data_IF_462785285378
#
_entry.id   IF_462785285378
#
_cell.length_a   1.000
_cell.length_b   1.000
_cell.length_c   1.000
_cell.angle_alpha   90.00
_cell.angle_beta   90.00
_cell.angle_gamma   90.00
#
_symmetry.space_group_name_H-M   'P 1'
#
loop_
_entity.id
_entity.type
_entity.pdbx_description
1 polymer ?
#
# COMPACT_ATOMS: atom_id res chain seq x y z
N UNK A 1 36.00 5.85 11.93
CA UNK A 1 34.82 5.61 11.93
C UNK A 1 34.18 5.29 10.82
N UNK A 2 34.58 5.70 9.60
CA UNK A 2 34.30 5.91 8.54
C UNK A 2 34.77 4.15 8.01
N UNK A 3 36.00 3.81 7.70
CA UNK A 3 36.81 2.63 7.56
C UNK A 3 36.11 1.42 8.41
N UNK A 4 34.98 1.53 9.29
CA UNK A 4 34.41 0.65 10.43
C UNK A 4 32.88 0.92 9.82
N UNK A 5 32.68 1.40 8.60
CA UNK A 5 31.22 1.64 8.17
C UNK A 5 30.24 2.58 9.79
N UNK A 6 31.01 3.07 10.60
CA UNK A 6 30.16 3.37 11.94
C UNK A 6 29.41 5.05 11.51
N UNK A 7 29.95 5.67 10.66
CA UNK A 7 30.12 7.18 10.28
C UNK A 7 29.83 7.40 8.73
N UNK A 8 29.43 8.39 8.33
CA UNK A 8 29.65 9.26 7.22
C UNK A 8 31.03 10.33 7.83
N UNK A 9 31.93 10.38 6.47
CA UNK A 9 32.39 11.69 7.15
C UNK A 9 31.36 12.94 6.87
N UNK A 10 31.68 14.41 7.89
CA UNK A 10 31.21 15.42 7.70
C UNK A 10 32.65 16.34 7.90
N UNK A 11 32.80 17.51 7.50
CA UNK A 11 33.33 18.85 7.01
C UNK A 11 32.74 19.66 8.25
N UNK A 12 33.09 20.26 9.17
CA UNK A 12 32.55 21.09 10.05
C UNK A 12 31.66 22.27 9.06
N UNK A 13 32.61 22.78 8.71
CA UNK A 13 31.98 24.05 7.37
C UNK A 13 30.90 23.99 7.15
N UNK A 14 31.22 22.37 6.28
CA UNK A 14 29.37 22.33 5.77
C UNK A 14 28.07 21.31 6.71
N UNK A 15 28.59 21.18 7.97
CA UNK A 15 28.16 20.30 8.71
C UNK A 15 26.30 20.79 8.61
N UNK A 16 26.34 22.25 8.87
CA UNK A 16 25.04 22.70 8.65
C UNK A 16 23.83 22.31 7.92
N UNK A 17 24.63 22.73 6.66
CA UNK A 17 23.89 22.21 5.32
C UNK A 17 23.48 21.00 5.28
N UNK A 18 24.48 19.91 5.52
CA UNK A 18 24.51 18.30 5.36
C UNK A 18 23.09 17.91 6.39
N UNK A 19 23.27 18.46 7.74
CA UNK A 19 22.23 17.67 7.95
C UNK A 19 20.84 18.39 7.91
N UNK A 20 21.08 19.47 7.34
CA UNK A 20 19.68 20.03 7.53
C UNK A 20 18.78 19.47 6.26
N UNK A 21 19.66 19.35 5.09
CA UNK A 21 19.12 18.06 3.61
C UNK A 21 18.83 16.90 4.56
N UNK A 22 19.71 16.07 5.16
CA UNK A 22 19.53 14.98 5.52
C UNK A 22 18.51 14.35 6.78
N UNK A 23 18.24 15.47 7.69
CA UNK A 23 16.83 16.12 8.29
C UNK A 23 16.03 16.03 7.89
N UNK A 24 15.75 17.00 6.81
CA UNK A 24 14.67 16.61 5.90
C UNK A 24 13.67 16.04 4.64
N UNK A 25 15.06 15.29 4.28
CA UNK A 25 15.14 13.70 3.60
C UNK A 25 14.52 12.81 4.42
N UNK A 26 14.68 12.90 5.72
CA UNK A 26 14.22 11.56 6.78
C UNK A 26 12.95 12.19 6.92
N UNK A 27 12.70 12.79 7.33
CA UNK A 27 11.34 13.65 7.93
C UNK A 27 10.03 13.64 6.70
N UNK A 28 10.66 13.86 5.46
CA UNK A 28 9.71 13.64 4.52
C UNK A 28 9.74 12.22 4.29
N UNK A 29 10.69 11.29 4.27
CA UNK A 29 10.30 9.77 4.25
C UNK A 29 9.90 9.21 5.46
N UNK A 30 9.79 9.54 6.87
CA UNK A 30 8.78 9.00 7.67
C UNK A 30 7.82 9.36 7.81
N UNK A 31 7.43 10.57 7.01
CA UNK A 31 6.04 10.84 6.79
C UNK A 31 5.18 9.77 6.10
N UNK A 32 5.76 10.49 4.41
CA UNK A 32 5.64 8.91 3.68
C UNK A 32 5.09 7.54 4.28
N UNK A 33 6.49 7.03 4.82
CA UNK A 33 5.75 5.73 5.28
C UNK A 33 4.80 5.47 6.38
N UNK A 34 4.64 6.72 6.89
CA UNK A 34 3.71 6.41 8.02
C UNK A 34 2.28 6.41 7.69
N UNK A 35 2.06 6.87 6.29
CA UNK A 35 0.77 7.00 5.67
C UNK A 35 0.94 5.57 4.62
N UNK A 36 2.13 4.65 3.99
CA UNK A 36 1.89 3.26 3.84
C UNK A 36 1.29 2.57 4.68
N UNK A 37 1.86 2.92 6.21
CA UNK A 37 2.01 2.17 7.21
C UNK A 37 0.02 2.13 7.48
N UNK A 38 -0.30 3.03 7.80
CA UNK A 38 -2.00 3.44 8.01
C UNK A 38 -2.74 2.70 6.93
N UNK A 39 -2.13 2.37 5.54
CA UNK A 39 -2.85 2.30 4.16
C UNK A 39 -3.05 0.88 4.45
N UNK A 40 -1.81 -0.14 4.76
CA UNK A 40 -1.92 -1.26 4.82
C UNK A 40 -1.11 -1.74 6.07
N UNK A 41 -1.80 -1.51 7.48
CA UNK A 41 -1.00 -2.18 8.86
C UNK A 41 -0.32 -3.67 9.05
N UNK A 42 -0.72 -4.52 7.76
CA UNK A 42 0.24 -5.58 8.14
C UNK A 42 1.04 -5.56 6.89
N UNK A 43 1.65 -4.64 6.41
CA UNK A 43 2.62 -4.64 5.73
C UNK A 43 3.82 -4.71 6.29
N UNK A 44 5.03 -5.42 6.07
CA UNK A 44 6.33 -5.02 6.44
C UNK A 44 7.05 -3.80 6.22
N UNK A 45 8.20 -3.32 7.21
CA UNK A 45 8.54 -2.09 6.97
C UNK A 45 9.23 -1.87 5.62
N UNK A 46 9.98 -2.98 5.61
CA UNK A 46 11.10 -3.52 4.21
C UNK A 46 10.16 -3.56 2.78
N UNK A 47 9.36 -3.84 2.66
CA UNK A 47 8.10 -4.07 1.32
C UNK A 47 7.62 -2.25 1.48
N UNK A 48 7.46 -1.59 2.69
CA UNK A 48 6.96 -0.15 2.38
C UNK A 48 7.93 0.81 2.18
N UNK A 49 9.49 0.66 2.52
CA UNK A 49 10.36 1.14 1.91
C UNK A 49 11.04 0.61 0.33
N UNK A 50 10.53 0.00 0.13
CA UNK A 50 10.87 -0.49 -1.67
C UNK A 50 9.64 0.05 -2.27
N UNK A 51 8.40 -0.02 -1.70
CA UNK A 51 7.58 0.57 -2.89
C UNK A 51 7.74 2.54 -2.79
N UNK A 52 7.92 2.61 -1.33
CA UNK A 52 7.97 4.38 -1.72
C UNK A 52 9.16 4.28 -2.04
N UNK A 53 10.26 4.05 -2.21
CA UNK A 53 11.57 3.99 -2.81
C UNK A 53 11.01 3.59 -4.74
N UNK A 54 10.23 2.99 -5.33
CA UNK A 54 10.11 2.43 -6.24
C UNK A 54 9.21 3.74 -6.79
N UNK A 55 8.22 4.61 -6.05
CA UNK A 55 6.94 5.02 -6.42
C UNK A 55 7.99 6.37 -6.78
N UNK A 56 8.83 7.05 -5.73
CA UNK A 56 9.74 8.23 -6.13
C UNK A 56 10.93 8.06 -6.82
N UNK A 57 11.19 7.46 -7.34
CA UNK A 57 12.40 6.81 -8.30
C UNK A 57 13.69 6.56 -7.40
N UNK A 58 14.12 6.20 -6.11
CA UNK A 58 15.50 7.04 -5.27
C UNK A 58 15.79 5.68 -5.45
N UNK A 59 17.21 6.18 -5.66
CA UNK A 59 18.16 5.29 -5.66
C UNK A 59 19.43 5.80 -4.41
N UNK A 60 20.12 5.01 -4.52
CA UNK A 60 21.33 5.42 -3.53
C UNK A 60 22.10 6.08 -3.95
N UNK A 61 22.04 6.47 -4.94
CA UNK A 61 23.08 7.83 -5.47
C UNK A 61 22.79 9.21 -5.50
N UNK A 62 21.43 9.11 -4.99
CA UNK A 62 20.70 10.54 -4.88
C UNK A 62 20.81 11.28 -3.23
N UNK A 63 21.29 12.91 -3.62
CA UNK A 63 21.84 13.03 -2.58
C UNK A 63 20.49 13.74 -1.71
N UNK A 64 20.75 13.71 -0.46
CA UNK A 64 19.58 14.13 0.61
C UNK A 64 18.93 15.14 0.14
N UNK A 65 19.04 16.23 -0.45
CA UNK A 65 18.54 17.29 -0.93
C UNK A 65 17.53 16.99 -2.38
N UNK A 66 17.78 15.99 -3.21
CA UNK A 66 16.95 15.59 -3.70
C UNK A 66 16.22 14.75 -3.73
N UNK A 67 16.75 13.63 -3.08
CA UNK A 67 15.42 12.73 -1.78
C UNK A 67 14.19 13.55 -1.22
N UNK A 68 14.97 15.05 -0.62
CA UNK A 68 13.59 15.26 0.13
C UNK A 68 12.50 16.20 -0.76
N UNK A 69 13.00 16.55 -2.05
CA UNK A 69 12.51 17.45 -3.02
C UNK A 69 11.53 16.50 -3.48
N UNK A 70 12.02 15.45 -3.86
CA UNK A 70 11.16 14.75 -4.70
C UNK A 70 9.91 13.59 -3.70
N UNK A 71 10.38 13.35 -2.74
CA UNK A 71 9.46 13.41 -1.55
C UNK A 71 8.35 14.08 -0.56
N UNK A 72 8.69 15.53 -1.07
CA UNK A 72 7.63 16.47 -1.08
C UNK A 72 6.91 16.91 -1.75
N UNK A 73 7.02 16.06 -3.04
CA UNK A 73 6.23 16.18 -4.20
C UNK A 73 5.62 15.36 -4.73
N UNK A 74 5.72 14.26 -3.80
CA UNK A 74 5.28 12.98 -4.24
C UNK A 74 3.73 12.80 -3.81
N UNK A 75 2.98 12.54 -4.97
CA UNK A 75 1.11 12.19 -4.38
C UNK A 75 1.18 10.56 -4.21
N UNK A 76 0.98 10.38 -3.29
CA UNK A 76 0.39 8.85 -2.33
C UNK A 76 -0.70 8.40 -2.31
N UNK A 77 -1.64 9.79 -2.61
CA UNK A 77 -3.29 9.52 -2.45
C UNK A 77 -4.20 7.92 -3.28
N UNK A 78 -3.92 7.88 -4.14
CA UNK A 78 -3.93 6.84 -5.46
C UNK A 78 -3.06 5.78 -4.86
N UNK A 79 -1.71 5.66 -4.42
CA UNK A 79 -2.00 4.47 -3.47
C UNK A 79 -2.37 4.31 -2.30
N UNK A 80 -2.39 4.73 -1.61
CA UNK A 80 -2.92 4.65 -0.21
C UNK A 80 -4.22 4.14 0.08
N UNK A 81 -4.77 4.68 -1.36
CA UNK A 81 -6.54 4.39 -1.79
C UNK A 81 -6.12 3.05 -1.97
N UNK A 82 -5.65 2.90 -2.74
CA UNK A 82 -5.25 1.26 -3.47
C UNK A 82 -4.83 0.33 -2.31
N UNK A 83 -4.11 0.61 -1.51
CA UNK A 83 -3.29 0.05 -0.68
C UNK A 83 -4.62 -0.78 0.40
N UNK A 84 -5.21 0.48 1.04
CA UNK A 84 -6.42 0.39 1.53
C UNK A 84 -7.63 -0.57 1.10
N UNK A 85 -7.65 -0.12 0.11
CA UNK A 85 -8.80 -1.24 -0.43
C UNK A 85 -8.32 -2.44 -0.70
N UNK A 86 -7.22 -2.80 -1.63
CA UNK A 86 -6.56 -4.31 -0.90
C UNK A 86 -6.59 -4.71 0.38
N UNK A 87 -6.09 -4.26 1.22
CA UNK A 87 -5.85 -4.13 2.76
C UNK A 87 -7.70 -4.81 3.30
N UNK A 88 -8.38 -4.14 3.59
CA UNK A 88 -10.04 -4.58 3.19
C UNK A 88 -10.36 -5.46 3.12
N UNK A 89 -10.08 -5.84 1.38
CA UNK A 89 -10.82 -6.39 0.98
C UNK A 89 -9.99 -7.87 1.32
N UNK A 90 -8.60 -7.97 1.49
CA UNK A 90 -8.32 -9.41 2.44
C UNK A 90 -8.70 -9.83 3.91
N UNK A 91 -9.42 -8.55 4.33
CA UNK A 91 -9.68 -8.97 5.73
C UNK A 91 -11.05 -9.25 5.47
N UNK A 92 -11.89 -8.48 4.54
CA UNK A 92 -13.44 -9.32 4.60
C UNK A 92 -13.23 -11.04 3.52
N UNK A 93 -11.87 -10.98 2.93
CA UNK A 93 -11.75 -12.79 3.07
C UNK A 93 -11.35 -13.11 4.23
N UNK A 94 -10.52 -13.03 5.21
CA UNK A 94 -9.99 -13.66 6.06
C UNK A 94 -11.26 -13.84 7.08
N UNK A 95 -12.16 -12.48 7.50
CA UNK A 95 -13.14 -12.94 8.55
C UNK A 95 -14.42 -13.58 7.87
N UNK A 96 -14.50 -14.20 6.40
CA UNK A 96 -15.44 -15.11 5.77
C UNK A 96 -15.10 -16.66 5.95
N UNK A 97 -13.34 -16.62 6.21
CA UNK A 97 -13.09 -17.94 6.72
C UNK A 97 -13.51 -18.27 7.74
N UNK A 98 -13.08 -17.06 9.23
CA UNK A 98 -13.23 -17.39 10.41
C UNK A 98 -14.61 -17.82 10.54
N UNK A 99 -15.59 -16.49 10.43
CA UNK A 99 -16.74 -16.47 10.26
C UNK A 99 -17.55 -16.49 9.44
N UNK A 100 -17.99 -17.42 8.59
CA UNK A 100 -18.97 -16.95 7.22
C UNK A 100 -20.61 -16.65 7.76
N UNK A 101 -20.82 -17.06 8.54
CA UNK A 101 -22.38 -16.50 9.15
C UNK A 101 -22.40 -15.17 9.82
N UNK A 102 -21.66 -15.10 10.42
CA UNK A 102 -21.52 -13.44 10.70
C UNK A 102 -20.53 -12.38 9.37
N UNK A 103 -20.02 -12.85 8.52
CA UNK A 103 -19.75 -12.20 7.93
C UNK A 103 -20.86 -12.06 6.77
N UNK A 104 -21.93 -13.21 6.10
CA UNK A 104 -23.19 -13.41 5.47
C UNK A 104 -24.30 -12.12 6.27
N UNK A 105 -24.07 -12.05 7.49
CA UNK A 105 -25.01 -11.35 8.33
C UNK A 105 -24.33 -10.07 7.91
N UNK A 106 -22.66 -9.83 7.98
CA UNK A 106 -22.96 -8.19 7.70
C UNK A 106 -23.05 -7.41 6.73
N UNK A 107 -22.76 -8.47 5.36
CA UNK A 107 -22.76 -8.09 3.72
C UNK A 107 -24.30 -8.08 3.50
N UNK A 108 -25.83 -8.75 4.29
CA UNK A 108 -27.15 -8.56 4.43
C UNK A 108 -27.45 -6.71 4.58
N UNK A 109 -26.75 -6.80 6.08
CA UNK A 109 -27.03 -5.15 6.64
C UNK A 109 -26.19 -4.23 5.56
N UNK A 110 -25.22 -4.51 4.71
CA UNK A 110 -24.43 -3.20 4.13
C UNK A 110 -25.78 -3.53 2.94
N UNK A 111 -25.71 -4.12 2.56
CA UNK A 111 -26.91 -3.97 1.34
C UNK A 111 -28.44 -3.31 1.35
N UNK A 112 -28.82 -2.84 2.83
CA UNK A 112 -29.59 -1.68 3.24
C UNK A 112 -28.86 -0.62 2.65
N UNK A 113 -27.68 -0.38 3.15
CA UNK A 113 -27.01 0.96 2.58
C UNK A 113 -26.49 0.92 1.05
N UNK A 114 -27.12 0.18 0.22
CA UNK A 114 -26.74 0.34 -0.88
C UNK A 114 -27.51 1.43 -1.39
N UNK A 115 -27.11 2.55 -2.78
CA UNK A 115 -27.94 2.86 -3.91
C UNK A 115 -28.39 1.82 -4.43
N UNK A 116 -29.29 2.65 -5.48
CA UNK A 116 -30.05 1.17 -6.32
C UNK A 116 -29.33 0.68 -7.49
N UNK A 117 -28.16 1.59 -7.74
CA UNK A 117 -27.14 1.27 -8.97
C UNK A 117 -26.31 0.70 -8.39
N UNK A 118 -25.76 0.73 -7.04
CA UNK A 118 -24.77 -0.45 -6.84
C UNK A 118 -25.11 -1.70 -6.43
N UNK A 119 -26.59 -1.66 -6.10
CA UNK A 119 -27.36 -3.31 -5.46
C UNK A 119 -27.43 -3.59 -6.84
N UNK A 120 -27.93 -3.13 -7.91
CA UNK A 120 -28.18 -3.73 -9.63
C UNK A 120 -26.84 -4.42 -9.73
N UNK A 121 -26.24 -4.04 -9.70
CA UNK A 121 -24.27 -4.02 -10.21
C UNK A 121 -24.08 -5.43 -9.25
N UNK A 122 -24.42 -5.16 -8.40
CA UNK A 122 -24.10 -6.48 -7.11
C UNK A 122 -24.99 -7.70 -7.84
N UNK A 123 -26.33 -7.70 -8.12
CA UNK A 123 -27.36 -8.77 -8.24
C UNK A 123 -26.63 -9.30 -9.54
N UNK A 124 -26.27 -8.58 -10.81
CA UNK A 124 -25.39 -8.98 -12.11
C UNK A 124 -24.37 -9.60 -11.85
N UNK A 125 -23.59 -9.22 -10.65
CA UNK A 125 -22.59 -10.01 -10.64
C UNK A 125 -22.67 -11.63 -10.27
N UNK A 126 -23.67 -11.52 -9.04
CA UNK A 126 -24.38 -12.72 -8.19
C UNK A 126 -24.93 -13.79 -9.14
N UNK A 127 -25.76 -13.26 -10.42
CA UNK A 127 -26.10 -13.82 -11.50
C UNK A 127 -25.41 -14.43 -12.22
N UNK A 128 -24.02 -13.32 -13.13
CA UNK A 128 -23.15 -14.24 -13.42
C UNK A 128 -22.30 -14.81 -13.18
N UNK A 129 -21.60 -14.98 -11.82
CA UNK A 129 -20.77 -15.85 -10.81
C UNK A 129 -21.23 -17.29 -10.89
N UNK A 130 -22.87 -17.84 -11.47
CA UNK A 130 -23.06 -19.18 -11.66
C UNK A 130 -23.08 -19.68 -12.94
N UNK A 131 -22.30 -18.76 -14.06
CA UNK A 131 -21.55 -19.76 -14.70
C UNK A 131 -19.91 -19.68 -14.98
N UNK A 132 -19.71 -20.59 -14.50
CA UNK A 132 -18.20 -21.09 -14.33
C UNK A 132 -17.89 -21.83 -15.67
N UNK A 133 -17.08 -21.48 -16.69
CA UNK A 133 -17.11 -22.57 -17.42
C UNK A 133 -16.47 -23.81 -17.31
N UNK A 134 -17.44 -24.75 -17.14
CA UNK A 134 -17.02 -26.13 -16.52
C UNK A 134 -16.11 -26.80 -17.66
N UNK A 135 -15.40 -27.46 -17.07
CA UNK A 135 -13.96 -27.85 -17.88
C UNK A 135 -14.80 -28.96 -19.23
N UNK A 136 -13.80 -29.23 -20.22
CA UNK A 136 -14.50 -30.21 -21.37
C UNK A 136 -14.26 -31.56 -20.98
N UNK A 137 -15.20 -32.08 -20.59
CA UNK A 137 -15.30 -33.91 -20.82
C UNK A 137 -14.54 -33.96 -21.89
N UNK A 138 -13.26 -34.38 -22.02
CA UNK A 138 -12.83 -35.01 -23.01
C UNK A 138 -13.36 -36.49 -22.50
N UNK A 139 -14.07 -36.79 -23.88
CA UNK A 139 -14.46 -38.06 -23.75
C UNK A 139 -13.77 -39.32 -24.92
N UNK A 140 -12.95 -39.78 -24.71
CA UNK A 140 -11.96 -40.71 -25.51
C UNK A 140 -12.85 -42.00 -25.47
N UNK A 141 -12.85 -41.70 -27.19
CA UNK A 141 -13.25 -43.45 -28.06
C UNK A 141 -12.48 -44.38 -28.16
#
# INVERSE_FOLDING_TARGET
>A
MEAKGCAKPAVWKDARRKFYWAVRARVARSAALAELTEASPGSTAEYRSHLLDSLASIDATMEDRQVSEVLEKLDLSQTVSQLRADYLMRRMVELTKEDRKAAMTGFARLADNLSDEERNSLITVLQSATRSPGSPITVLS
#
